data_IF_170490367560
#
_entry.id   IF_170490367560
#
_cell.length_a   1.000
_cell.length_b   1.000
_cell.length_c   1.000
_cell.angle_alpha   90.00
_cell.angle_beta   90.00
_cell.angle_gamma   90.00
#
_symmetry.space_group_name_H-M   'P 1'
#
loop_
_entity.id
_entity.type
_entity.pdbx_description
1 polymer ?
#
# COMPACT_ATOMS: atom_id res chain seq x y z
N UNK A 1 3.19 -6.99 -3.16
CA UNK A 1 1.92 -6.42 -3.73
C UNK A 1 1.05 -6.37 -2.56
N UNK A 2 0.36 -5.26 -2.32
CA UNK A 2 -0.71 -4.82 -1.46
C UNK A 2 -1.85 -4.93 -1.84
N UNK A 3 -2.94 -5.72 -1.03
CA UNK A 3 -4.23 -5.76 -1.65
C UNK A 3 -5.46 -5.23 -0.45
N UNK A 4 -6.53 -5.04 -0.49
CA UNK A 4 -7.09 -4.67 0.46
C UNK A 4 -8.29 -6.54 0.92
N UNK A 5 -8.93 -6.63 1.98
CA UNK A 5 -9.51 -7.48 2.24
C UNK A 5 -10.10 -8.78 1.17
N UNK A 6 -10.76 -7.75 0.07
CA UNK A 6 -11.34 -8.48 -0.68
C UNK A 6 -10.63 -8.87 -2.18
N UNK A 7 -9.16 -8.83 -2.02
CA UNK A 7 -7.87 -9.11 -2.55
C UNK A 7 -7.88 -8.34 -3.98
N UNK A 8 -8.38 -6.06 -3.94
CA UNK A 8 -7.85 -5.68 -4.66
C UNK A 8 -7.03 -5.14 -4.66
N UNK A 9 -5.55 -5.38 -5.50
CA UNK A 9 -4.65 -4.57 -5.98
C UNK A 9 -4.51 -3.11 -5.20
N UNK A 10 -3.89 -2.74 -4.07
CA UNK A 10 -3.77 -0.87 -3.77
C UNK A 10 -2.30 -0.54 -4.47
N UNK A 11 -1.82 -1.42 -4.25
CA UNK A 11 -0.21 -1.36 -4.64
C UNK A 11 0.51 -2.21 -5.10
N UNK A 12 1.47 -2.27 -6.53
CA UNK A 12 2.15 -3.06 -7.01
C UNK A 12 3.44 -2.38 -7.59
N UNK A 13 4.57 -3.35 -7.06
CA UNK A 13 6.03 -3.24 -7.38
C UNK A 13 6.12 -4.68 -8.15
N UNK A 14 6.90 -4.74 -9.49
CA UNK A 14 7.20 -5.55 -10.45
C UNK A 14 8.58 -5.79 -10.25
N UNK A 15 9.56 -6.57 -9.30
CA UNK A 15 10.80 -6.67 -9.24
C UNK A 15 11.45 -7.74 -10.05
N UNK A 16 12.85 -7.60 -10.44
CA UNK A 16 13.70 -8.98 -10.82
C UNK A 16 14.12 -10.04 -9.87
N UNK A 17 14.10 -10.83 -10.17
CA UNK A 17 14.56 -12.50 -9.14
C UNK A 17 15.60 -11.45 -7.88
N UNK A 18 15.28 -12.50 -6.87
CA UNK A 18 15.84 -12.03 -5.14
C UNK A 18 15.65 -10.44 -4.41
N UNK A 19 14.81 -10.21 -5.18
CA UNK A 19 15.52 -8.70 -4.06
C UNK A 19 14.56 -8.67 -2.81
N UNK A 20 15.32 -7.69 -1.41
CA UNK A 20 15.26 -7.74 -0.32
C UNK A 20 13.88 -7.03 -0.07
N UNK A 21 12.88 -7.82 0.08
CA UNK A 21 11.42 -7.20 0.73
C UNK A 21 11.72 -5.79 1.40
N UNK A 22 12.66 -5.91 2.10
CA UNK A 22 12.64 -4.43 3.27
C UNK A 22 13.06 -3.19 2.61
N UNK A 23 13.72 -3.70 1.28
CA UNK A 23 14.22 -2.37 0.57
C UNK A 23 12.90 -1.91 -0.44
N UNK A 24 11.68 -2.85 -0.82
CA UNK A 24 10.81 -2.15 -1.49
C UNK A 24 9.58 -2.08 -0.68
N UNK A 25 9.05 -2.72 0.72
CA UNK A 25 8.20 -1.81 1.81
C UNK A 25 7.86 -0.82 1.73
N UNK A 26 8.70 -0.09 1.87
CA UNK A 26 8.25 1.13 2.02
C UNK A 26 7.52 2.14 0.74
N UNK A 27 8.43 2.13 -0.40
CA UNK A 27 7.71 2.47 -1.86
C UNK A 27 6.42 2.00 -1.78
N UNK A 28 6.22 0.50 -1.68
CA UNK A 28 4.86 0.04 -1.85
C UNK A 28 3.54 0.68 -1.02
N UNK A 29 4.73 1.06 0.40
CA UNK A 29 3.14 1.59 1.20
C UNK A 29 2.65 3.34 0.67
N UNK A 30 4.00 3.71 0.58
CA UNK A 30 3.70 4.74 0.11
C UNK A 30 2.99 5.07 -0.98
N UNK A 31 2.64 4.13 -2.55
CA UNK A 31 2.51 4.20 -3.59
C UNK A 31 0.47 3.85 -3.43
N UNK A 32 0.00 3.58 -2.00
CA UNK A 32 -1.22 3.22 -1.84
C UNK A 32 -2.30 4.77 -1.94
N UNK A 33 -3.12 4.60 -2.97
CA UNK A 33 -3.75 5.59 -3.01
C UNK A 33 -5.07 6.18 -2.27
N UNK A 34 -5.27 6.80 -1.51
CA UNK A 34 -6.22 7.12 -0.55
C UNK A 34 -7.50 6.08 -1.17
N UNK A 35 -8.20 5.21 -0.03
CA UNK A 35 -8.65 3.82 -0.17
C UNK A 35 -10.31 4.50 0.31
N UNK A 36 -11.66 4.58 -0.66
CA UNK A 36 -12.74 5.03 -0.14
C UNK A 36 -13.52 4.18 0.82
N UNK A 37 -13.22 4.35 2.32
CA UNK A 37 -13.89 3.71 3.20
C UNK A 37 -15.67 4.24 3.65
N UNK A 38 -15.71 3.39 4.75
CA UNK A 38 -17.16 3.24 5.14
C UNK A 38 -16.68 4.92 5.70
N UNK A 39 -17.67 5.94 6.16
CA UNK A 39 -17.66 7.23 7.35
C UNK A 39 -17.40 6.33 8.40
N UNK A 40 -15.86 7.14 9.06
CA UNK A 40 -15.45 6.75 9.84
C UNK A 40 -13.75 7.21 10.05
N UNK A 41 -13.00 6.44 10.77
CA UNK A 41 -11.30 6.57 10.51
C UNK A 41 -10.87 6.63 8.80
N UNK A 42 -10.29 7.58 8.58
CA UNK A 42 -9.69 7.85 7.29
C UNK A 42 -8.74 6.42 7.04
N UNK A 43 -9.10 5.93 5.83
CA UNK A 43 -8.05 4.79 4.81
C UNK A 43 -7.09 5.12 4.19
N UNK A 44 -6.58 6.92 4.67
CA UNK A 44 -5.33 7.38 4.28
C UNK A 44 -4.14 7.42 5.25
N UNK A 45 -3.11 7.28 4.78
CA UNK A 45 -1.83 7.43 5.35
C UNK A 45 -1.63 8.74 6.13
N UNK A 46 -1.77 8.90 7.39
CA UNK A 46 -1.83 10.53 8.05
C UNK A 46 -0.57 11.10 7.49
N UNK A 47 -1.00 12.26 7.76
CA UNK A 47 0.06 13.31 6.55
C UNK A 47 0.77 13.34 8.84
N UNK A 48 1.85 12.90 8.50
CA UNK A 48 2.62 12.87 9.79
C UNK A 48 2.64 14.77 10.74
N UNK A 49 2.18 14.44 11.91
CA UNK A 49 2.33 15.88 12.81
C UNK A 49 3.75 16.32 12.78
#
# INVERSE_FOLDING_TARGET
MIADGNGIPLAISLTGGDRNDVTQFMPLLKGIPPVRGRRGRPRQRPKTL
#
